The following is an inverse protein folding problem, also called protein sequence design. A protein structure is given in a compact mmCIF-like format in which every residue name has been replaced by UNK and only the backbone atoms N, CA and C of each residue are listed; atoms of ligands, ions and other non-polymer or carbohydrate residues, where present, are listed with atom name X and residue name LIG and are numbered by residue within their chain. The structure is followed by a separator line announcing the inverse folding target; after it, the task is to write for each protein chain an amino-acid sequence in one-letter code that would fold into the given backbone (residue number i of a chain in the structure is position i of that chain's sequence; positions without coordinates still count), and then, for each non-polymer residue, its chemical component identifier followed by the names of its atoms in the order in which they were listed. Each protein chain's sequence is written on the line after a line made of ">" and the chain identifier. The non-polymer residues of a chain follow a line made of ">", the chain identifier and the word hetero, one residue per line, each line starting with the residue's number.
data_IF_024731898685
#
_entry.id   IF_024731898685
#
_cell.length_a   1.000
_cell.length_b   1.000
_cell.length_c   1.000
_cell.angle_alpha   90.00
_cell.angle_beta   90.00
_cell.angle_gamma   90.00
#
_symmetry.space_group_name_H-M   'P 1'
#
loop_
_entity.id
_entity.type
_entity.pdbx_description
1 polymer ?
#
# COMPACT_ATOMS: atom_id res chain seq x y z
N UNK A 1 -4.92 13.04 15.87
CA UNK A 1 -4.69 12.24 14.69
C UNK A 1 -3.63 11.36 14.74
N UNK A 2 -2.45 11.05 16.24
CA UNK A 2 -1.30 10.16 16.44
C UNK A 2 -2.19 9.02 17.24
N UNK A 3 -2.93 9.53 17.87
CA UNK A 3 -3.76 8.46 19.23
C UNK A 3 -5.08 7.47 18.02
N UNK A 4 -5.45 8.27 17.21
CA UNK A 4 -6.60 7.99 16.06
C UNK A 4 -5.85 6.60 15.51
N UNK A 5 -5.03 6.82 15.28
CA UNK A 5 -4.33 5.17 14.58
C UNK A 5 -3.57 4.31 15.29
N UNK A 6 -3.48 4.68 16.93
CA UNK A 6 -3.29 3.91 17.42
C UNK A 6 -4.35 3.16 17.75
N UNK A 7 -5.19 3.61 18.49
CA UNK A 7 -6.61 3.25 18.78
C UNK A 7 -7.30 2.39 17.60
N UNK A 8 -6.90 2.80 16.02
CA UNK A 8 -7.69 1.77 14.79
C UNK A 8 -6.36 0.24 14.54
N UNK A 9 -5.31 0.44 14.74
CA UNK A 9 -4.17 -1.05 15.29
C UNK A 9 -4.85 -1.36 16.34
N UNK A 10 -4.89 -0.70 17.02
CA UNK A 10 -5.43 -1.75 18.29
C UNK A 10 -6.68 -2.43 18.13
N UNK A 11 -7.80 -1.87 17.61
CA UNK A 11 -9.03 -2.43 17.49
C UNK A 11 -9.09 -3.73 15.91
N UNK A 12 -7.61 -3.52 15.24
CA UNK A 12 -7.88 -4.45 13.80
C UNK A 12 -7.13 -5.75 14.18
N UNK A 13 -6.70 -5.81 15.72
CA UNK A 13 -6.13 -7.00 15.41
C UNK A 13 -5.37 -7.98 15.17
N UNK A 14 -4.54 -6.95 13.98
CA UNK A 14 -3.80 -7.28 13.73
C UNK A 14 -1.88 -7.96 13.89
N UNK A 15 -1.37 -8.98 13.87
CA UNK A 15 -0.07 -9.35 14.46
C UNK A 15 1.18 -7.73 14.40
N UNK A 16 0.84 -7.40 15.35
CA UNK A 16 2.06 -6.44 15.64
C UNK A 16 3.32 -6.44 14.82
N UNK A 17 3.91 -8.11 15.08
CA UNK A 17 4.86 -8.40 14.26
C UNK A 17 5.10 -8.22 12.65
N UNK A 18 3.67 -8.17 12.16
CA UNK A 18 3.54 -7.65 10.43
C UNK A 18 3.97 -6.08 9.86
N UNK A 19 3.51 -5.62 10.96
CA UNK A 19 4.07 -4.22 10.90
C UNK A 19 4.40 -3.36 11.27
N UNK A 20 5.67 -4.21 12.23
CA UNK A 20 7.23 -3.76 12.37
C UNK A 20 7.99 -3.81 11.64
N UNK A 21 7.57 -4.53 9.96
CA UNK A 21 8.55 -4.43 8.97
C UNK A 21 8.40 -3.07 8.18
N UNK A 22 7.06 -3.17 7.71
CA UNK A 22 7.37 -1.73 6.53
C UNK A 22 7.15 -0.47 7.88
N UNK A 23 6.92 -0.17 9.21
CA UNK A 23 7.13 0.89 9.89
C UNK A 23 8.45 1.24 9.85
N UNK A 24 9.59 0.28 10.25
CA UNK A 24 11.22 0.75 10.09
C UNK A 24 11.43 0.60 8.65
N UNK A 25 10.94 0.38 7.76
CA UNK A 25 11.91 0.78 6.45
C UNK A 25 10.87 2.45 6.01
N UNK A 26 9.71 2.77 6.34
CA UNK A 26 9.13 3.96 6.40
C UNK A 26 9.44 4.90 7.18
N UNK A 27 9.96 4.68 8.28
CA UNK A 27 10.68 5.68 9.39
C UNK A 27 12.45 6.12 8.72
N UNK A 28 13.07 4.79 8.42
CA UNK A 28 14.17 5.21 7.98
C UNK A 28 14.62 5.86 6.87
N UNK A 29 13.75 5.77 5.45
CA UNK A 29 13.49 6.32 4.60
C UNK A 29 13.15 8.38 4.80
N UNK A 30 12.02 8.32 5.48
CA UNK A 30 11.21 9.13 6.39
C UNK A 30 12.83 10.24 6.72
N UNK A 31 13.53 9.64 7.69
CA UNK A 31 14.61 10.26 8.22
C UNK A 31 15.31 10.57 7.00
N UNK A 32 16.16 9.43 5.92
CA UNK A 32 16.87 10.10 4.47
C UNK A 32 15.79 11.88 3.62
N UNK A 33 14.83 11.68 4.03
CA UNK A 33 14.01 12.83 3.34
C UNK A 33 13.78 14.34 3.95
N UNK A 34 14.03 14.01 5.68
CA UNK A 34 14.48 15.07 6.83
C UNK A 34 15.41 15.87 6.78
N UNK A 35 16.66 14.84 6.29
CA UNK A 35 17.99 15.43 5.98
C UNK A 35 18.59 16.68 5.70
N UNK A 36 17.91 16.98 4.52
CA UNK A 36 18.55 17.94 3.86
C UNK A 36 17.70 19.52 5.02
N UNK A 37 16.14 19.32 5.49
CA UNK A 37 15.64 20.02 6.55
C UNK A 37 17.16 20.31 7.89
N UNK A 38 17.30 19.59 7.90
CA UNK A 38 18.09 19.64 9.24
C UNK A 38 19.65 20.48 8.88
N UNK A 39 19.96 19.92 7.87
CA UNK A 39 21.24 20.51 7.17
C UNK A 39 21.22 22.09 6.65
N UNK A 40 20.00 22.35 6.15
CA UNK A 40 19.70 24.17 6.19
C UNK A 40 19.65 24.98 7.57
N UNK A 41 18.94 24.21 8.79
CA UNK A 41 19.19 24.34 9.90
C UNK A 41 20.56 25.13 10.26
N UNK A 42 21.15 23.48 10.55
CA UNK A 42 23.21 23.94 10.74
C UNK A 42 23.53 25.21 10.23
N UNK A 43 23.42 25.77 8.89
CA UNK A 43 23.89 26.35 8.09
C UNK A 43 23.11 27.65 8.55
N UNK A 44 22.30 27.65 8.79
CA UNK A 44 21.52 29.47 9.30
C UNK A 44 21.45 29.48 11.15
N UNK A 45 22.64 28.84 11.63
CA UNK A 45 23.13 29.12 12.77
C UNK A 45 23.68 30.17 13.79
N UNK A 46 22.84 31.50 13.24
CA UNK A 46 23.10 33.00 13.79
C UNK A 46 21.98 33.21 14.59
N UNK A 47 20.76 32.71 13.91
CA UNK A 47 19.36 33.28 15.00
C UNK A 47 18.76 32.50 15.50
N UNK A 48 18.90 32.72 17.25
CA UNK A 48 18.18 31.30 18.01
C UNK A 48 16.87 31.66 18.14
N UNK A 49 16.06 32.19 17.84
CA UNK A 49 14.69 32.27 17.33
C UNK A 49 13.98 31.46 16.84
N UNK A 50 14.55 30.53 15.53
CA UNK A 50 14.20 29.53 14.20
C UNK A 50 14.68 28.37 15.15
N UNK A 51 15.48 28.09 15.71
CA UNK A 51 15.41 26.57 16.14
C UNK A 51 14.40 25.80 16.60
N UNK A 52 13.60 26.48 17.46
CA UNK A 52 11.77 25.55 18.05
C UNK A 52 10.75 25.30 16.66
N UNK A 53 10.71 25.70 15.73
CA UNK A 53 10.13 25.80 14.68
C UNK A 53 10.20 24.69 14.01
N UNK A 54 11.63 24.45 13.42
CA UNK A 54 12.17 23.88 12.25
C UNK A 54 12.30 22.40 13.19
N UNK A 55 11.98 22.40 14.65
CA UNK A 55 12.39 20.85 14.92
C UNK A 55 10.90 20.19 14.84
N UNK A 56 9.60 21.67 15.19
CA UNK A 56 8.46 20.47 15.53
C UNK A 56 8.11 20.60 13.81
N UNK A 57 8.49 20.79 12.99
CA UNK A 57 7.82 20.67 11.52
C UNK A 57 8.94 19.17 11.20
N UNK A 58 10.32 18.79 11.46
CA UNK A 58 10.55 17.45 11.20
C UNK A 58 9.81 16.70 12.40
N UNK A 59 9.57 16.78 13.20
CA UNK A 59 8.62 15.63 13.96
C UNK A 59 7.56 15.60 13.38
N UNK A 60 6.69 16.65 13.34
CA UNK A 60 5.57 16.16 12.57
C UNK A 60 5.14 16.16 11.42
N UNK A 61 6.51 16.24 10.79
CA UNK A 61 6.55 15.00 9.15
C UNK A 61 6.78 13.77 9.33
N UNK A 62 7.85 13.59 10.66
CA UNK A 62 8.13 12.04 10.77
C UNK A 62 6.87 11.29 11.23
N UNK A 63 6.08 11.74 12.23
CA UNK A 63 4.80 11.30 12.68
C UNK A 63 3.86 10.99 11.43
N UNK A 64 3.32 12.26 10.73
CA UNK A 64 2.69 12.33 9.79
C UNK A 64 2.84 10.71 8.68
N UNK A 65 4.20 10.79 7.93
CA UNK A 65 4.37 9.58 7.65
C UNK A 65 4.04 8.24 8.18
N UNK A 66 4.66 8.27 9.27
CA UNK A 66 4.63 7.23 10.14
C UNK A 66 3.35 6.71 10.53
N UNK A 67 2.36 7.52 10.57
CA UNK A 67 0.90 7.58 10.92
C UNK A 67 0.71 7.06 9.53
N UNK A 68 0.76 7.53 8.21
CA UNK A 68 0.30 7.38 7.08
C UNK A 68 0.11 5.97 6.64
N UNK A 69 1.35 5.39 6.51
CA UNK A 69 1.97 4.39 6.69
C UNK A 69 0.78 3.32 7.00
N UNK A 70 1.20 3.74 8.70
CA UNK A 70 0.95 2.24 9.57
C UNK A 70 -1.40 2.60 8.90
N UNK A 71 -1.83 3.48 8.59
CA UNK A 71 -2.92 3.55 7.92
C UNK A 71 -3.09 2.38 7.01
N UNK A 72 -2.21 2.45 6.17
CA UNK A 72 -2.40 1.84 4.73
C UNK A 72 -1.97 0.61 4.85
N UNK A 73 -1.28 0.42 5.58
CA UNK A 73 -0.69 -1.09 5.96
C UNK A 73 -1.63 -1.67 6.61
N UNK A 74 -2.16 -1.37 7.80
CA UNK A 74 -3.53 -2.06 8.72
C UNK A 74 -4.62 -2.45 7.76
N UNK A 75 -5.25 -1.28 6.87
CA UNK A 75 -5.96 -1.41 5.97
C UNK A 75 -5.93 -2.72 4.94
N UNK A 76 -4.80 -2.68 4.49
CA UNK A 76 -4.35 -3.58 3.15
C UNK A 76 -4.29 -5.09 4.20
N UNK A 77 -3.56 -5.20 5.03
CA UNK A 77 -3.44 -6.49 5.61
C UNK A 77 -4.73 -6.65 6.42
N UNK A 78 -6.46 -6.12 6.49
CA UNK A 78 -7.48 -6.67 7.17
C UNK A 78 -8.05 -6.83 6.04
N UNK A 79 -8.41 -5.94 5.00
CA UNK A 79 -9.06 -6.09 3.92
C UNK A 79 -8.48 -7.50 2.89
N UNK A 80 -7.15 -7.42 2.62
CA UNK A 80 -6.85 -8.46 1.33
C UNK A 80 -6.34 -8.03 0.27
N UNK A 81 -5.98 -8.48 -0.58
CA UNK A 81 -5.94 -7.56 -1.71
C UNK A 81 -7.35 -7.61 -2.49
N UNK A 82 -7.52 -9.12 -2.81
CA UNK A 82 -9.09 -9.49 -3.50
C UNK A 82 -10.16 -8.70 -3.03
N UNK A 83 -10.32 -8.08 -1.66
CA UNK A 83 -11.37 -7.07 -1.48
C UNK A 83 -11.08 -6.12 -1.40
N UNK A 84 -10.37 -5.42 -1.62
CA UNK A 84 -9.85 -4.14 -2.11
C UNK A 84 -10.21 -4.03 -3.81
N UNK A 85 -10.48 -5.14 -4.29
CA UNK A 85 -10.79 -5.19 -5.92
C UNK A 85 -12.29 -4.89 -5.85
N UNK A 86 -12.59 -5.70 -5.24
CA UNK A 86 -14.39 -5.74 -4.66
C UNK A 86 -14.33 -4.31 -4.33
N UNK A 87 -14.15 -3.75 -3.33
CA UNK A 87 -14.22 -2.24 -3.34
C UNK A 87 -14.57 -1.72 -3.96
N UNK A 88 -13.25 -1.88 -5.27
CA UNK A 88 -13.47 -0.42 -6.40
C UNK A 88 -14.54 -0.89 -7.35
N UNK A 89 -15.37 -1.95 -7.38
CA UNK A 89 -15.89 -2.98 -8.25
C UNK A 89 -17.62 -1.85 -7.74
N UNK A 90 -17.77 -1.80 -6.32
CA UNK A 90 -18.53 -1.43 -5.66
C UNK A 90 -18.67 0.36 -5.27
N UNK A 91 -17.36 0.91 -5.87
CA UNK A 91 -17.30 2.49 -5.87
C UNK A 91 -17.42 2.89 -7.35
N UNK A 92 -18.47 1.33 -7.95
CA UNK A 92 -18.83 1.88 -9.72
C UNK A 92 -17.44 1.96 -10.72
N UNK A 93 -16.18 1.66 -10.31
CA UNK A 93 -14.91 1.99 -11.18
C UNK A 93 -15.10 0.88 -12.24
N UNK A 94 -14.83 1.89 -13.26
CA UNK A 94 -14.98 0.78 -14.99
C UNK A 94 -14.73 -0.33 -14.71
N UNK A 95 -15.54 -1.13 -15.49
CA UNK A 95 -15.87 -2.83 -15.22
C UNK A 95 -14.17 -3.20 -16.02
N UNK A 96 -13.99 -2.62 -17.11
CA UNK A 96 -12.38 -3.19 -17.98
C UNK A 96 -11.12 -3.03 -16.38
N UNK A 97 -11.14 -2.23 -15.64
CA UNK A 97 -9.85 -1.75 -14.98
C UNK A 97 -9.96 -2.84 -14.03
N UNK A 98 -10.75 -3.00 -12.78
CA UNK A 98 -10.95 -3.57 -12.42
C UNK A 98 -10.68 -5.18 -12.44
N UNK A 99 -11.26 -5.54 -13.87
CA UNK A 99 -11.09 -7.20 -13.89
C UNK A 99 -9.46 -7.39 -14.58
N UNK A 100 -9.16 -6.36 -15.10
CA UNK A 100 -7.52 -6.25 -15.36
C UNK A 100 -6.71 -6.53 -14.32
N UNK A 101 -7.35 -5.29 -13.33
CA UNK A 101 -6.13 -5.51 -11.88
C UNK A 101 -6.40 -6.83 -10.97
N UNK A 102 -7.92 -7.56 -11.28
CA UNK A 102 -8.41 -8.69 -10.49
C UNK A 102 -7.14 -10.04 -11.32
N UNK A 103 -7.47 -10.27 -12.90
CA UNK A 103 -6.36 -10.57 -13.58
C UNK A 103 -4.68 -10.31 -12.89
N UNK A 104 -4.36 -9.04 -12.83
CA UNK A 104 -3.27 -9.19 -12.37
C UNK A 104 -2.61 -9.44 -10.85
N UNK A 105 -3.61 -9.52 -10.12
CA UNK A 105 -3.44 -10.29 -8.58
C UNK A 105 -3.36 -11.65 -8.77
N UNK A 106 -4.24 -12.29 -9.96
CA UNK A 106 -3.97 -13.47 -9.76
C UNK A 106 -3.21 -14.21 -9.95
N UNK A 107 -2.44 -13.16 -10.98
CA UNK A 107 -1.28 -13.99 -12.12
C UNK A 107 0.16 -13.68 -11.43
N UNK A 108 0.06 -12.83 -10.24
CA UNK A 108 1.25 -12.40 -9.78
C UNK A 108 2.04 -13.94 -9.54
N UNK A 109 1.15 -14.31 -7.98
CA UNK A 109 2.22 -15.32 -7.65
C UNK A 109 2.25 -16.45 -8.53
N UNK A 110 1.92 -16.75 -9.60
CA UNK A 110 1.74 -17.71 -10.98
C UNK A 110 3.54 -17.73 -11.26
N UNK A 111 3.21 -16.29 -11.87
CA UNK A 111 4.57 -15.90 -13.03
C UNK A 111 5.74 -15.86 -11.80
N UNK A 112 5.45 -15.43 -10.80
CA UNK A 112 6.53 -15.21 -9.77
C UNK A 112 7.22 -16.71 -9.46
N UNK A 113 6.37 -18.09 -9.57
CA UNK A 113 6.61 -19.26 -9.36
C UNK A 113 7.64 -19.76 -10.56
N UNK A 114 6.79 -19.52 -11.86
CA UNK A 114 7.48 -19.66 -13.11
C UNK A 114 9.30 -19.41 -13.12
N UNK A 115 9.14 -17.47 -12.85
CA UNK A 115 10.24 -17.23 -12.74
C UNK A 115 11.52 -17.58 -11.51
N UNK A 116 11.27 -18.18 -10.55
CA UNK A 116 11.79 -19.21 -9.77
C UNK A 116 12.13 -20.62 -10.50
N UNK A 117 11.34 -21.24 -10.86
CA UNK A 117 12.03 -22.42 -11.98
C UNK A 117 12.74 -21.79 -12.82
N UNK A 118 12.42 -21.13 -13.57
CA UNK A 118 13.74 -20.83 -15.11
C UNK A 118 14.97 -20.42 -13.83
N UNK A 119 14.99 -19.48 -13.01
CA UNK A 119 16.34 -19.25 -12.36
C UNK A 119 17.24 -20.25 -11.84
N UNK A 120 16.15 -21.21 -10.98
CA UNK A 120 16.53 -22.74 -10.40
C UNK A 120 17.31 -23.17 -11.61
N UNK A 121 17.00 -23.67 -12.87
CA UNK A 121 17.06 -24.15 -13.51
C UNK A 121 18.63 -23.87 -14.40
N UNK A 122 18.48 -22.46 -14.43
CA UNK A 122 20.03 -21.68 -15.34
C UNK A 122 20.94 -21.31 -14.29
N UNK A 123 20.62 -21.64 -12.68
CA UNK A 123 21.50 -21.45 -11.73
C UNK A 123 22.48 -22.81 -11.71
N UNK A 124 21.72 -24.24 -12.06
CA UNK A 124 22.34 -25.56 -12.07
C UNK A 124 23.41 -25.51 -13.14
N UNK A 125 23.78 -24.74 -13.95
CA UNK A 125 24.68 -24.55 -15.26
C UNK A 125 25.45 -23.39 -15.18
N UNK A 126 25.50 -23.10 -14.26
CA UNK A 126 26.66 -22.06 -13.53
C UNK A 126 27.91 -23.16 -12.98
N UNK A 127 28.36 -23.19 -12.93
CA UNK A 127 29.76 -23.48 -12.44
C UNK A 127 30.61 -22.51 -11.69
N UNK A 128 30.61 -20.96 -11.81
CA UNK A 128 30.93 -19.92 -11.64
C UNK A 128 30.09 -18.68 -12.18
N UNK A 129 29.95 -18.26 -11.02
CA UNK A 129 28.81 -16.93 -11.05
C UNK A 129 29.52 -15.76 -10.98
N UNK A 130 29.86 -14.91 -11.65
CA UNK A 130 30.28 -13.51 -11.87
C UNK A 130 29.13 -12.38 -11.82
N UNK A 131 29.22 -11.47 -10.89
CA UNK A 131 28.33 -10.72 -10.88
C UNK A 131 27.59 -9.75 -12.51
N UNK A 132 28.31 -9.75 -13.44
CA UNK A 132 28.07 -9.83 -14.81
C UNK A 132 27.04 -10.85 -15.14
N UNK A 133 27.54 -11.95 -15.37
CA UNK A 133 26.67 -13.48 -15.49
C UNK A 133 25.31 -13.13 -15.26
N UNK A 134 25.06 -13.00 -13.74
CA UNK A 134 23.87 -12.77 -12.90
C UNK A 134 23.00 -11.72 -13.54
N UNK A 135 23.77 -10.85 -13.80
CA UNK A 135 22.57 -9.67 -14.92
C UNK A 135 22.25 -10.23 -16.33
N UNK A 136 23.27 -11.13 -16.72
CA UNK A 136 22.69 -11.84 -18.31
C UNK A 136 22.15 -12.19 -18.11
N UNK A 137 22.08 -13.58 -17.05
CA UNK A 137 21.01 -14.84 -16.78
C UNK A 137 19.69 -13.86 -16.57
N UNK A 138 19.85 -13.34 -15.60
CA UNK A 138 18.29 -12.21 -15.05
C UNK A 138 17.42 -11.52 -16.58
N UNK A 139 18.53 -10.67 -17.17
CA UNK A 139 17.55 -10.09 -18.80
C UNK A 139 17.43 -11.61 -19.21
N UNK A 140 17.99 -12.87 -19.29
CA UNK A 140 17.22 -13.65 -20.41
C UNK A 140 15.94 -14.32 -19.71
N UNK A 141 16.32 -14.33 -18.66
CA UNK A 141 14.66 -14.83 -17.85
C UNK A 141 14.22 -14.23 -17.81
N UNK A 142 14.13 -12.74 -17.81
CA UNK A 142 12.48 -11.71 -17.97
C UNK A 142 12.27 -11.86 -19.96
N UNK A 143 13.26 -11.80 -20.76
CA UNK A 143 12.99 -12.16 -21.95
C UNK A 143 11.97 -13.25 -22.25
N UNK A 144 12.53 -14.34 -21.47
CA UNK A 144 11.81 -15.69 -21.61
C UNK A 144 10.12 -15.63 -21.09
N UNK A 145 10.14 -14.76 -19.90
CA UNK A 145 9.11 -14.40 -18.98
C UNK A 145 7.93 -13.81 -19.43
N UNK A 146 8.62 -12.89 -20.66
CA UNK A 146 7.37 -11.83 -21.41
C UNK A 146 7.28 -12.87 -22.45
N UNK A 147 8.00 -13.79 -22.95
CA UNK A 147 7.44 -14.29 -24.52
C UNK A 147 6.12 -15.49 -23.99
N UNK A 148 6.57 -16.03 -22.78
CA UNK A 148 5.66 -17.20 -22.06
C UNK A 148 4.45 -16.61 -21.55
N UNK A 149 4.44 -15.10 -21.04
CA UNK A 149 3.35 -14.48 -20.46
C UNK A 149 1.97 -13.79 -21.77
N UNK A 150 2.59 -13.43 -22.73
CA UNK A 150 2.12 -13.86 -24.25
C UNK A 150 1.62 -14.78 -24.81
N UNK A 151 2.46 -15.55 -24.60
CA UNK A 151 1.85 -16.74 -24.86
C UNK A 151 0.46 -17.48 -24.40
N UNK A 152 0.68 -17.28 -22.52
CA UNK A 152 -0.73 -17.63 -21.68
C UNK A 152 -1.22 -16.93 -22.10
N UNK A 153 -1.55 -15.04 -22.26
CA UNK A 153 -2.62 -14.49 -22.39
C UNK A 153 -3.37 -15.13 -23.27
N UNK A 154 -3.01 -15.44 -24.50
CA UNK A 154 -3.57 -16.11 -25.91
C UNK A 154 -4.54 -17.33 -25.66
N UNK A 155 -3.55 -18.11 -24.67
CA UNK A 155 -4.41 -19.20 -23.84
C UNK A 155 -5.14 -18.64 -23.45
N UNK A 156 -5.58 -18.13 -22.48
CA UNK A 156 -6.15 -17.98 -21.28
C UNK A 156 -7.69 -17.36 -22.80
N UNK A 157 -7.09 -16.38 -23.33
CA UNK A 157 -8.26 -15.30 -24.01
C UNK A 157 -9.20 -16.92 -25.09
N UNK A 158 -8.46 -17.50 -25.66
CA UNK A 158 -9.03 -18.48 -26.08
C UNK A 158 -10.04 -19.47 -25.07
N UNK A 159 -9.02 -19.39 -24.09
CA UNK A 159 -10.53 -20.45 -23.02
C UNK A 159 -11.47 -20.23 -22.28
N UNK A 160 -11.18 -18.30 -22.30
CA UNK A 160 -12.38 -17.86 -21.72
C UNK A 160 -13.64 -17.56 -22.49
N UNK A 161 -13.67 -17.25 -23.94
CA UNK A 161 -14.23 -17.19 -25.53
C UNK A 161 -14.75 -19.14 -25.55
N UNK A 162 -14.20 -19.62 -25.57
CA UNK A 162 -14.68 -21.13 -25.73
C UNK A 162 -15.96 -21.20 -24.22
N UNK A 163 -15.54 -20.90 -22.88
CA UNK A 163 -16.50 -20.51 -21.76
C UNK A 163 -17.42 -19.94 -21.95
N UNK A 164 -17.97 -18.68 -22.44
CA UNK A 164 -18.67 -17.77 -23.01
C UNK A 164 -18.40 -16.75 -24.18
N UNK A 165 -18.97 -17.63 -25.14
CA UNK A 165 -19.22 -16.59 -25.97
C UNK A 165 -19.97 -15.47 -25.96
N UNK A 166 -19.14 -14.11 -26.72
CA UNK A 166 -20.00 -12.87 -26.23
C UNK A 166 -20.59 -12.77 -25.00
N UNK A 167 -20.34 -13.11 -24.34
CA UNK A 167 -20.92 -12.73 -22.61
C UNK A 167 -20.48 -10.90 -21.97
N UNK A 168 -20.74 -10.34 -21.66
CA UNK A 168 -20.65 -9.13 -21.28
C UNK A 168 -20.91 -9.64 -19.61
N UNK A 169 -19.48 -9.16 -19.33
CA UNK A 169 -18.82 -9.80 -17.86
C UNK A 169 -19.59 -8.69 -16.65
N UNK A 170 -20.72 -9.08 -16.06
CA UNK A 170 -20.89 -8.45 -15.08
C UNK A 170 -20.60 -9.22 -13.48
N UNK A 171 -19.43 -8.72 -13.20
CA UNK A 171 -19.08 -9.73 -11.70
C UNK A 171 -20.26 -8.51 -10.23
N UNK A 172 -21.49 -9.26 -10.83
CA UNK A 172 -22.45 -8.75 -9.51
C UNK A 172 -21.77 -8.93 -8.02
N UNK A 173 -21.32 -8.48 -7.41
CA UNK A 173 -20.61 -8.74 -5.65
C UNK A 173 -21.29 -7.96 -5.04
N UNK A 174 -22.06 -9.20 -3.93
CA UNK A 174 -23.13 -8.72 -2.99
C UNK A 174 -21.88 -8.90 -1.92
N UNK A 175 -22.29 -7.49 -1.40
CA UNK A 175 -21.08 -7.03 -0.12
C UNK A 175 -22.38 -7.06 0.59
N UNK A 176 -22.24 -7.89 1.64
CA UNK A 176 -22.57 -8.12 3.36
C UNK A 176 -22.26 -7.75 4.42
N UNK A 177 -22.35 -6.33 5.18
CA UNK A 177 -21.40 -6.16 6.12
C UNK A 177 -21.95 -6.98 7.27
N UNK A 178 -20.57 -7.20 7.92
CA UNK A 178 -20.55 -7.70 9.25
C UNK A 178 -20.47 -7.02 10.08
N UNK A 179 -21.10 -8.23 11.42
CA UNK A 179 -21.16 -6.73 12.83
C UNK A 179 -19.11 -6.47 13.04
N UNK A 180 -18.80 -7.02 12.89
CA UNK A 180 -17.05 -6.18 12.72
C UNK A 180 -16.46 -5.01 12.10
N UNK A 181 -17.75 -4.81 11.12
CA UNK A 181 -17.76 -3.69 10.28
C UNK A 181 -18.15 -2.47 10.80
N UNK A 182 -19.12 -2.57 11.88
CA UNK A 182 -19.65 -1.78 12.43
C UNK A 182 -18.47 -1.45 13.66
N UNK A 183 -18.22 -2.18 14.38
CA UNK A 183 -17.22 -2.08 15.44
C UNK A 183 -16.07 -0.97 15.05
N UNK A 184 -15.21 -1.17 14.00
CA UNK A 184 -14.32 -0.65 13.54
C UNK A 184 -14.69 0.70 12.72
N UNK A 185 -16.07 0.82 12.59
CA UNK A 185 -16.84 2.45 11.87
C UNK A 185 -17.04 3.37 12.80
N UNK A 186 -17.26 2.53 13.67
CA UNK A 186 -17.67 2.96 15.21
C UNK A 186 -16.33 3.96 15.83
N UNK A 187 -14.80 2.79 16.14
CA UNK A 187 -13.80 3.50 16.64
C UNK A 187 -12.82 4.34 15.48
N UNK A 188 -13.12 4.08 14.31
CA UNK A 188 -12.93 5.10 13.76
C UNK A 188 -13.31 6.75 14.18
N UNK A 189 -14.53 7.11 13.97
CA UNK A 189 -15.57 7.60 13.54
C UNK A 189 -15.26 8.62 14.73
N UNK A 190 -15.50 7.99 15.80
CA UNK A 190 -15.15 8.57 17.34
C UNK A 190 -13.99 9.46 17.80
N UNK A 191 -13.04 9.07 17.47
CA UNK A 191 -11.59 10.45 17.39
C UNK A 191 -11.77 11.44 16.21
N UNK A 192 -12.45 11.32 14.81
CA UNK A 192 -12.41 12.15 14.01
C UNK A 192 -13.48 13.05 14.43
N UNK A 193 -14.73 12.46 14.99
CA UNK A 193 -15.81 13.64 15.69
C UNK A 193 -15.00 14.44 16.45
N UNK A 194 -14.24 13.64 17.54
CA UNK A 194 -13.71 14.78 18.78
C UNK A 194 -12.31 15.64 18.03
N UNK A 195 -12.36 15.03 17.01
CA UNK A 195 -11.04 15.98 16.41
C UNK A 195 -11.92 16.91 15.35
N UNK A 196 -12.77 16.90 15.17
CA UNK A 196 -13.76 18.03 14.29
C UNK A 196 -14.24 19.15 15.42
N UNK A 197 -15.28 18.20 16.49
CA UNK A 197 -15.57 19.01 17.42
C UNK A 197 -14.19 20.38 17.96
N UNK A 198 -12.93 19.46 18.38
CA UNK A 198 -12.24 20.23 18.99
C UNK A 198 -11.39 21.37 18.11
N UNK A 199 -11.53 21.48 16.95
CA UNK A 199 -10.83 22.31 15.95
C UNK A 199 -12.23 23.31 15.38
N UNK A 200 -13.22 22.97 15.44
CA UNK A 200 -14.75 23.98 15.14
C UNK A 200 -15.18 24.95 16.16
N UNK A 201 -14.90 24.08 17.23
CA UNK A 201 -15.48 24.68 18.45
C UNK A 201 -14.62 26.03 18.88
N UNK A 202 -13.36 26.29 18.81
CA UNK A 202 -12.26 27.41 19.40
C UNK A 202 -12.95 28.83 18.10
N UNK A 203 -13.80 28.83 17.64
CA UNK A 203 -14.33 29.75 16.43
C UNK A 203 -15.57 29.85 16.61
N UNK A 204 -16.38 29.55 17.94
CA UNK A 204 -17.76 30.54 17.72
C UNK A 204 -17.33 31.56 18.21
N UNK A 205 -18.47 32.15 17.62
CA UNK A 205 -18.93 34.00 17.90
C UNK A 205 -18.62 34.71 19.26
N UNK A 206 -17.61 34.91 19.07
CA UNK A 206 -17.08 36.09 20.61
C UNK A 206 -18.26 36.87 20.40
N UNK A 207 -18.80 36.38 22.22
CA UNK A 207 -20.44 37.15 22.38
C UNK A 207 -20.21 38.73 22.50
N UNK A 208 -20.38 39.23 21.64
CA UNK A 208 -20.70 40.72 21.31
C UNK A 208 -22.44 40.85 21.85
N UNK A 209 -22.13 41.53 22.82
CA UNK A 209 -22.88 42.21 23.79
C UNK A 209 -22.41 42.36 25.36
#
# INVERSE_FOLDING_TARGET
>A
MAISSISFLLALGVELLRLIKPFTVATSFALIVALPAIVNDLYKLGLPGIKYLVIYQIVAFVLRVSVSTLALVGTVSYLGWMNIVRAFIILRMPSFLTRSLMFFLLYIPIMARETVKMLAAREVRLIKSSRSETWRILSTVVGDLILCSIERSHRLGMAIEARSPGARYSTTYAFTLSKRDYIILMVILTPFIIYVTLVVIPWGPTPML
#
